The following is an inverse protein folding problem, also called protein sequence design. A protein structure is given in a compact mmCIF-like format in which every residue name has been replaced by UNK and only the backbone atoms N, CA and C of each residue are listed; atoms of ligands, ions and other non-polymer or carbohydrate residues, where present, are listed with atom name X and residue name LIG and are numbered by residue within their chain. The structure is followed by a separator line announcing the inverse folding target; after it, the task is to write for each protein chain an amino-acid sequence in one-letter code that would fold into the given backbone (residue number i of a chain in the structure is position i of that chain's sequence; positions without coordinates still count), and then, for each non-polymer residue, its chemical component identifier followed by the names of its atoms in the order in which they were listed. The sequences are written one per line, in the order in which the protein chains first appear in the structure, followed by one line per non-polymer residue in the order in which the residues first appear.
data_IF_984134158262
#
_entry.id   IF_984134158262
#
_cell.length_a   1.000
_cell.length_b   1.000
_cell.length_c   1.000
_cell.angle_alpha   90.00
_cell.angle_beta   90.00
_cell.angle_gamma   90.00
#
_symmetry.space_group_name_H-M   'P 1'
#
loop_
_entity.id
_entity.type
_entity.pdbx_description
1 polymer ?
#
# COMPACT_ATOMS: atom_id res chain seq x y z
N UNK A 1 22.30 -29.77 -14.79
CA UNK A 1 22.08 -28.42 -14.40
C UNK A 1 20.71 -28.15 -14.03
N UNK A 2 20.36 -28.61 -12.37
CA UNK A 2 18.70 -28.51 -12.47
C UNK A 2 18.95 -27.40 -10.83
N UNK A 3 18.94 -26.38 -10.77
CA UNK A 3 18.95 -25.35 -9.84
C UNK A 3 17.85 -25.40 -8.43
N UNK A 4 19.05 -25.23 -7.56
CA UNK A 4 17.94 -25.95 -6.37
C UNK A 4 17.40 -25.04 -5.32
N UNK A 5 15.75 -25.17 -5.79
CA UNK A 5 14.78 -24.24 -5.17
C UNK A 5 14.28 -24.85 -4.11
N UNK A 6 14.67 -25.45 -2.94
CA UNK A 6 14.54 -26.22 -2.04
C UNK A 6 15.05 -25.08 -0.86
N UNK A 7 14.14 -25.68 0.10
CA UNK A 7 13.45 -24.69 1.13
C UNK A 7 13.68 -23.28 1.52
N UNK A 8 11.89 -22.66 1.16
CA UNK A 8 11.59 -21.34 1.26
C UNK A 8 11.94 -20.74 2.73
N UNK A 9 13.08 -20.02 3.23
CA UNK A 9 13.28 -19.72 4.53
C UNK A 9 11.90 -18.16 4.25
N UNK A 10 11.76 -17.75 5.03
CA UNK A 10 10.98 -16.18 5.00
C UNK A 10 11.99 -15.44 5.16
N UNK A 11 13.46 -15.14 5.44
CA UNK A 11 13.93 -13.91 5.43
C UNK A 11 14.37 -14.12 3.56
N UNK A 12 14.45 -15.13 2.93
CA UNK A 12 15.33 -15.75 1.80
C UNK A 12 14.16 -14.51 0.55
N UNK A 13 12.75 -15.00 0.87
CA UNK A 13 11.50 -14.27 0.46
C UNK A 13 11.77 -12.73 0.71
N UNK A 14 12.27 -12.47 1.53
CA UNK A 14 11.86 -10.99 1.87
C UNK A 14 13.19 -10.16 0.86
N UNK A 15 14.30 -11.12 0.77
CA UNK A 15 15.55 -10.50 0.63
C UNK A 15 15.25 -10.45 -1.37
N UNK A 16 14.19 -10.89 -1.55
CA UNK A 16 14.10 -11.21 -2.99
C UNK A 16 13.11 -10.13 -3.05
N UNK A 17 12.33 -9.69 -2.03
CA UNK A 17 11.69 -8.71 -2.35
C UNK A 17 12.24 -7.48 -2.29
N UNK A 18 12.97 -7.10 -1.93
CA UNK A 18 14.09 -5.96 -1.43
C UNK A 18 14.71 -6.05 -2.44
N UNK A 19 15.53 -6.65 -3.12
CA UNK A 19 16.09 -6.42 -4.72
C UNK A 19 15.40 -6.14 -5.55
N UNK A 20 14.38 -6.56 -5.80
CA UNK A 20 13.04 -6.25 -6.85
C UNK A 20 12.71 -5.46 -6.85
N UNK A 21 12.11 -4.59 -5.47
CA UNK A 21 11.81 -3.07 -5.25
C UNK A 21 13.00 -1.87 -5.38
N UNK A 22 14.02 -2.23 -5.57
CA UNK A 22 15.11 -1.40 -5.53
C UNK A 22 15.54 -1.50 -7.13
N UNK A 23 15.13 -2.23 -7.81
CA UNK A 23 15.31 -2.31 -9.00
C UNK A 23 14.68 -1.96 -9.86
N UNK A 24 13.31 -1.76 -9.09
CA UNK A 24 12.18 -1.05 -9.81
C UNK A 24 11.89 0.79 -9.23
N UNK A 25 13.43 0.80 -8.50
CA UNK A 25 13.34 2.52 -8.14
C UNK A 25 12.23 2.97 -6.75
N UNK A 26 11.59 1.98 -6.09
CA UNK A 26 10.24 2.26 -5.46
C UNK A 26 11.01 3.24 -4.38
N UNK A 27 10.50 3.56 -4.00
CA UNK A 27 10.56 5.07 -2.07
C UNK A 27 11.06 3.80 -1.17
N UNK A 28 12.36 3.90 -0.56
CA UNK A 28 12.42 3.02 0.60
C UNK A 28 11.39 3.45 1.83
N UNK A 29 10.76 4.44 1.62
CA UNK A 29 9.42 3.94 1.99
C UNK A 29 8.15 3.15 2.16
N UNK A 30 8.30 2.73 0.70
CA UNK A 30 7.70 2.17 -0.27
C UNK A 30 8.03 0.49 0.61
N UNK A 31 9.48 0.54 0.27
CA UNK A 31 10.34 -0.80 0.50
C UNK A 31 9.67 -1.24 2.27
N UNK A 32 9.96 -0.47 3.14
CA UNK A 32 9.01 -0.82 4.80
C UNK A 32 7.90 -1.05 4.64
N UNK A 33 6.64 -0.23 4.18
CA UNK A 33 5.52 -0.56 4.26
C UNK A 33 5.39 -2.00 3.69
N UNK A 34 5.88 -2.60 2.20
CA UNK A 34 5.60 -3.43 1.65
C UNK A 34 6.28 -4.90 2.20
N UNK A 35 7.15 -4.46 2.93
CA UNK A 35 8.10 -5.58 3.62
C UNK A 35 7.06 -6.15 5.01
N UNK A 36 6.48 -4.96 5.50
CA UNK A 36 5.84 -4.98 6.82
C UNK A 36 4.61 -5.65 6.16
N UNK A 37 3.81 -5.69 5.51
CA UNK A 37 2.38 -6.23 4.60
C UNK A 37 2.98 -7.67 4.04
N UNK A 38 3.97 -8.05 4.04
CA UNK A 38 4.38 -9.05 3.05
C UNK A 38 4.13 -10.00 4.90
N UNK A 39 5.17 -9.77 5.96
CA UNK A 39 5.49 -10.60 7.27
C UNK A 39 4.27 -10.88 7.89
N UNK A 40 3.63 -9.68 7.28
CA UNK A 40 2.53 -10.14 8.88
C UNK A 40 1.62 -11.00 7.62
N UNK A 41 1.21 -11.19 6.38
CA UNK A 41 0.98 -12.03 5.27
C UNK A 41 1.13 -13.42 6.08
N UNK A 42 2.56 -13.38 5.42
CA UNK A 42 3.24 -14.79 6.12
C UNK A 42 2.91 -15.17 7.81
N UNK A 43 2.76 -14.54 8.38
CA UNK A 43 2.37 -14.81 9.91
C UNK A 43 1.22 -15.56 10.35
N UNK A 44 0.36 -14.18 9.36
CA UNK A 44 -1.09 -14.66 9.24
C UNK A 44 -1.72 -16.04 8.59
N UNK A 45 -0.74 -16.66 7.54
CA UNK A 45 -1.12 -18.12 7.14
C UNK A 45 -0.41 -19.20 7.75
N UNK A 46 0.16 -18.79 9.35
CA UNK A 46 1.45 -19.77 9.71
C UNK A 46 2.46 -20.86 8.87
N UNK A 47 2.63 -20.08 8.05
CA UNK A 47 3.82 -20.36 7.54
C UNK A 47 3.53 -21.90 6.30
N UNK A 48 2.71 -22.02 6.31
CA UNK A 48 2.07 -22.98 5.20
C UNK A 48 2.40 -22.74 4.18
N UNK A 49 3.05 -23.80 3.03
CA UNK A 49 4.19 -23.59 2.23
C UNK A 49 3.28 -22.68 0.99
N UNK A 50 4.24 -21.40 0.72
CA UNK A 50 4.03 -19.93 -0.23
C UNK A 50 3.53 -20.79 -1.60
N UNK A 51 3.61 -21.94 -1.98
CA UNK A 51 3.29 -22.30 -3.38
C UNK A 51 1.54 -22.84 -3.52
N UNK A 52 0.92 -22.82 -2.71
CA UNK A 52 -0.59 -23.10 -2.71
C UNK A 52 -1.51 -21.64 -1.79
N UNK A 53 -0.92 -20.84 -2.58
CA UNK A 53 -1.59 -19.49 -1.51
C UNK A 53 -1.93 -18.84 -2.78
N UNK A 54 -3.28 -18.80 -3.13
CA UNK A 54 -3.62 -18.35 -4.00
C UNK A 54 -4.47 -16.65 -3.86
N UNK A 55 -5.59 -16.55 -4.72
CA UNK A 55 -6.62 -15.35 -4.26
C UNK A 55 -7.32 -15.66 -3.15
N UNK A 56 -7.69 -16.62 -2.89
CA UNK A 56 -8.28 -16.85 -1.44
C UNK A 56 -7.69 -16.40 -0.25
N UNK A 57 -6.36 -16.79 -0.23
CA UNK A 57 -5.71 -16.60 1.16
C UNK A 57 -5.87 -15.39 1.08
N UNK A 58 -5.83 -14.60 -0.23
CA UNK A 58 -5.10 -13.17 -0.04
C UNK A 58 -6.55 -12.23 0.58
N UNK A 59 -7.50 -12.93 0.04
CA UNK A 59 -8.82 -12.68 0.46
C UNK A 59 -9.16 -13.24 1.94
N UNK A 60 -8.79 -13.64 2.32
CA UNK A 60 -9.14 -14.04 3.66
C UNK A 60 -8.25 -13.06 4.58
N UNK A 61 -6.93 -13.10 4.33
CA UNK A 61 -5.82 -11.91 5.29
C UNK A 61 -6.79 -10.63 4.89
N UNK A 62 -7.29 -10.10 3.89
CA UNK A 62 -8.01 -8.95 3.64
C UNK A 62 -8.94 -8.75 4.26
N UNK A 63 -9.89 -9.47 4.43
CA UNK A 63 -11.00 -9.49 5.22
C UNK A 63 -10.35 -9.69 6.62
N UNK A 64 -9.66 -10.36 7.33
CA UNK A 64 -9.15 -10.36 8.31
C UNK A 64 -8.81 -9.05 8.88
N UNK A 65 -8.00 -7.99 7.68
CA UNK A 65 -7.63 -7.17 8.18
C UNK A 65 -9.18 -5.58 8.72
N UNK A 66 -9.78 -6.15 7.96
CA UNK A 66 -11.34 -5.34 8.05
C UNK A 66 -11.71 -5.69 9.16
N UNK A 67 -12.33 -6.82 8.81
CA UNK A 67 -13.28 -7.54 10.25
C UNK A 67 -12.67 -6.82 11.56
N UNK A 68 -11.54 -7.97 11.96
CA UNK A 68 -10.93 -8.08 13.40
C UNK A 68 -9.74 -7.17 13.83
N UNK A 69 -9.14 -6.86 12.76
CA UNK A 69 -8.67 -5.62 13.08
C UNK A 69 -8.97 -3.90 12.44
N UNK A 70 -9.97 -4.04 12.20
CA UNK A 70 -11.34 -2.79 11.93
C UNK A 70 -9.58 -1.78 11.23
N UNK A 71 -8.98 -2.10 10.57
CA UNK A 71 -7.88 -1.19 9.72
C UNK A 71 -9.02 -0.14 8.88
N UNK A 72 -8.76 1.01 8.93
CA UNK A 72 -9.07 2.19 7.65
C UNK A 72 -8.86 1.35 6.13
N UNK A 73 -9.52 1.75 4.79
CA UNK A 73 -9.54 1.52 3.57
C UNK A 73 -8.24 1.79 2.97
N UNK A 74 -8.03 2.95 3.07
CA UNK A 74 -6.49 2.93 2.72
C UNK A 74 -5.41 1.90 3.72
N UNK A 75 -5.13 1.74 4.67
CA UNK A 75 -4.36 0.75 5.52
C UNK A 75 -4.58 -0.56 4.43
N UNK A 76 -5.54 -1.45 4.39
CA UNK A 76 -6.22 -2.08 3.51
C UNK A 76 -5.77 -2.54 2.08
N UNK A 77 -5.75 -1.14 1.08
CA UNK A 77 -5.16 -0.83 -0.10
C UNK A 77 -3.94 -0.88 -0.29
N UNK A 78 -3.48 -0.70 0.84
CA UNK A 78 -1.95 -0.72 1.04
C UNK A 78 -1.11 -2.05 1.29
N UNK A 79 -1.99 -2.36 1.90
CA UNK A 79 -1.48 -4.61 1.93
C UNK A 79 -1.65 -5.35 0.77
N UNK A 80 -3.14 -4.80 0.04
CA UNK A 80 -3.49 -5.54 -1.30
C UNK A 80 -2.54 -5.13 -2.28
N UNK A 81 -1.68 -3.65 -2.55
CA UNK A 81 -0.65 -3.54 -3.55
C UNK A 81 0.25 -4.05 -2.81
N UNK A 82 1.17 -4.14 -1.91
CA UNK A 82 2.29 -5.09 -1.22
C UNK A 82 1.96 -6.71 -2.12
N UNK A 83 0.76 -7.44 -1.47
CA UNK A 83 0.40 -8.61 -2.15
C UNK A 83 0.57 -8.69 -3.44
N UNK A 84 -0.22 -8.17 -4.27
CA UNK A 84 -0.22 -7.70 -5.50
C UNK A 84 0.87 -7.86 -6.43
N UNK A 85 1.91 -6.88 -5.63
CA UNK A 85 3.29 -6.89 -6.08
C UNK A 85 4.23 -7.78 -5.86
N UNK A 86 3.96 -9.01 -4.28
CA UNK A 86 4.49 -9.97 -3.97
C UNK A 86 4.31 -10.89 -4.93
N UNK A 87 3.19 -11.36 -5.73
CA UNK A 87 2.48 -12.53 -6.54
C UNK A 87 2.98 -12.09 -7.84
N UNK A 88 2.99 -11.02 -8.45
CA UNK A 88 3.28 -10.39 -9.76
C UNK A 88 4.94 -10.35 -10.08
N UNK A 89 5.31 -9.51 -9.17
CA UNK A 89 6.72 -9.02 -9.64
C UNK A 89 7.78 -9.67 -9.32
N UNK A 90 7.47 -10.43 -7.83
CA UNK A 90 8.94 -11.42 -7.75
C UNK A 90 8.27 -12.77 -7.61
N UNK A 91 7.09 -13.61 -7.43
CA UNK A 91 6.71 -14.91 -7.30
C UNK A 91 6.35 -14.91 -9.21
N UNK A 92 5.71 -14.41 -9.85
CA UNK A 92 5.76 -14.01 -11.38
C UNK A 92 4.52 -15.29 -11.69
N UNK A 93 3.35 -15.09 -10.41
CA UNK A 93 2.33 -15.95 -10.58
C UNK A 93 0.86 -14.89 -10.95
N UNK A 94 0.50 -15.38 -11.70
CA UNK A 94 -0.53 -14.96 -12.39
C UNK A 94 -2.19 -15.46 -11.10
N UNK A 95 -2.50 -14.09 -10.70
CA UNK A 95 -3.43 -14.55 -9.93
C UNK A 95 -4.81 -14.66 -10.37
N UNK A 96 -5.44 -15.57 -10.22
CA UNK A 96 -7.03 -15.21 -11.13
C UNK A 96 -7.78 -14.77 -9.64
N UNK A 97 -7.58 -13.68 -9.87
CA UNK A 97 -8.50 -13.37 -8.31
C UNK A 97 -9.76 -12.12 -9.20
N UNK A 98 -10.73 -12.97 -8.73
CA UNK A 98 -12.27 -11.95 -8.75
C UNK A 98 -11.77 -10.83 -7.33
N UNK A 99 -11.02 -9.34 -7.48
CA UNK A 99 -10.76 -8.46 -6.55
C UNK A 99 -12.01 -7.84 -6.24
N UNK A 100 -13.28 -7.89 -6.92
CA UNK A 100 -13.85 -6.82 -7.08
C UNK A 100 -15.05 -6.86 -5.74
N UNK A 101 -14.88 -7.81 -5.38
CA UNK A 101 -15.71 -7.56 -3.99
C UNK A 101 -14.56 -7.36 -2.24
N UNK A 102 -13.55 -7.29 -2.58
CA UNK A 102 -12.45 -6.67 -1.58
C UNK A 102 -12.06 -5.87 -1.60
N UNK A 103 -12.39 -4.83 -2.57
CA UNK A 103 -11.62 -3.58 -2.81
C UNK A 103 -12.66 -2.88 -1.78
N UNK A 104 -12.26 -2.48 -0.77
CA UNK A 104 -12.92 -1.47 0.40
C UNK A 104 -13.57 -0.33 -0.53
N UNK A 105 -14.73 0.40 -0.40
CA UNK A 105 -14.92 1.14 -0.95
C UNK A 105 -14.80 2.90 -1.02
N UNK A 106 -14.06 3.12 -2.33
CA UNK A 106 -13.00 3.67 -2.99
C UNK A 106 -13.45 4.87 -1.74
N UNK A 107 -12.41 5.22 -0.99
CA UNK A 107 -12.94 6.64 0.47
C UNK A 107 -12.92 7.82 -0.72
N UNK A 108 -13.79 8.69 -0.68
CA UNK A 108 -14.19 9.68 -1.27
C UNK A 108 -13.60 10.37 -0.34
N UNK A 109 -12.28 10.86 -1.53
CA UNK A 109 -11.53 11.92 -1.09
C UNK A 109 -12.49 13.42 -0.95
N UNK A 110 -12.46 13.99 -0.27
CA UNK A 110 -13.08 15.44 0.07
C UNK A 110 -11.90 15.85 -0.53
N UNK A 111 -11.88 16.93 -1.47
CA UNK A 111 -10.71 18.03 -1.90
C UNK A 111 -10.07 18.57 -0.68
N UNK A 112 -8.65 17.64 -0.45
CA UNK A 112 -7.50 18.08 0.27
C UNK A 112 -7.41 19.62 0.57
N UNK A 113 -7.88 20.53 -0.55
CA UNK A 113 -7.40 21.67 -0.92
C UNK A 113 -8.73 22.37 -0.90
N UNK A 114 -8.59 23.96 -0.30
CA UNK A 114 -9.55 25.26 -0.43
C UNK A 114 -9.46 25.35 -1.58
N UNK A 115 -11.31 25.50 -2.18
CA UNK A 115 -11.58 26.16 -3.66
C UNK A 115 -11.11 27.44 -3.55
N UNK A 116 -10.50 28.17 -4.91
CA UNK A 116 -10.32 29.84 -4.92
C UNK A 116 -11.28 30.41 -4.39
N UNK A 117 -12.65 30.42 -3.95
CA UNK A 117 -13.65 31.09 -3.01
C UNK A 117 -12.92 30.94 -1.36
N UNK A 118 -12.74 29.56 -1.22
CA UNK A 118 -12.05 29.66 0.26
C UNK A 118 -11.43 29.90 0.87
N UNK A 119 -10.30 30.18 -0.48
CA UNK A 119 -8.84 30.90 -0.10
C UNK A 119 -9.21 32.68 0.22
N UNK A 120 -10.06 32.61 -0.87
CA UNK A 120 -10.12 34.04 -0.85
C UNK A 120 -11.09 34.80 0.14
N UNK A 121 -12.15 33.87 0.95
CA UNK A 121 -12.58 34.47 2.08
C UNK A 121 -11.66 34.02 3.31
N UNK A 122 -10.88 32.88 3.54
CA UNK A 122 -9.63 32.85 4.69
C UNK A 122 -8.47 34.18 4.16
N UNK A 123 -8.21 34.71 3.04
CA UNK A 123 -7.43 36.17 2.58
C UNK A 123 -7.65 37.43 3.50
N UNK A 124 -9.32 37.44 2.66
CA UNK A 124 -10.02 38.57 3.32
C UNK A 124 -10.23 38.36 4.78
N UNK A 125 -9.92 37.84 5.33
CA UNK A 125 -9.90 37.59 6.89
C UNK A 125 -8.69 37.96 7.77
N UNK A 126 -7.18 38.29 7.23
CA UNK A 126 -6.01 38.24 7.20
C UNK A 126 -5.85 39.64 7.09
N UNK A 127 -4.86 40.43 7.84
CA UNK A 127 -4.45 41.80 7.63
C UNK A 127 -3.40 42.10 8.06
N UNK A 128 -2.16 42.91 7.29
CA UNK A 128 -1.08 43.03 7.48
C UNK A 128 -0.41 42.02 7.19
N UNK A 129 1.37 41.61 7.86
CA UNK A 129 2.05 40.46 7.33
C UNK A 129 1.61 39.10 6.59
N UNK A 130 0.66 38.92 7.70
CA UNK A 130 -0.04 37.40 7.79
C UNK A 130 -0.80 37.14 6.52
N UNK A 131 -1.54 38.50 5.84
CA UNK A 131 -1.75 38.59 4.35
C UNK A 131 -0.97 38.22 3.29
N UNK A 132 -0.21 38.90 3.53
CA UNK A 132 0.84 38.68 2.53
C UNK A 132 1.67 37.70 2.25
N UNK A 133 2.37 37.21 3.50
CA UNK A 133 2.70 35.58 3.71
C UNK A 133 1.59 34.44 2.90
N UNK A 134 0.23 34.73 3.45
CA UNK A 134 -0.44 33.36 2.73
C UNK A 134 -0.43 33.79 1.34
N UNK A 135 -0.95 35.27 0.52
CA UNK A 135 -0.75 35.22 -0.70
C UNK A 135 0.03 35.01 -1.35
N UNK A 136 1.58 35.29 -0.86
CA UNK A 136 2.91 34.53 -1.68
C UNK A 136 3.18 33.38 -1.42
N UNK A 137 2.51 32.12 -0.44
CA UNK A 137 2.13 30.65 -0.33
C UNK A 137 1.32 29.98 -1.47
N UNK A 138 0.17 30.58 -1.41
CA UNK A 138 -0.89 30.35 -2.49
C UNK A 138 -0.18 30.82 -4.06
N UNK A 139 0.36 31.89 -3.80
CA UNK A 139 0.59 32.05 -5.32
C UNK A 139 2.34 31.78 -5.64
N UNK A 140 2.64 31.15 -4.71
CA UNK A 140 4.23 30.34 -5.19
C UNK A 140 4.15 28.55 -5.43
N UNK A 141 2.78 28.63 -4.87
CA UNK A 141 2.90 27.20 -4.67
C UNK A 141 3.34 25.97 -3.29
#
# INVERSE_FOLDING_TARGET
MSDNFSSAHPQRLLDQVRDVLRVKHYSYQTEKSYLLWIRRYIHFHHRRNSRNIGGSEINAFLTYLAVEEKVAASTQNQALSALLFLYREVLHLELDLNLDAVRAKRSRYLPTVLTPEEVKAVILHLSGVHRLVVQLLYGSG
#
